data_IF_292365169516
#
_entry.id   IF_292365169516
#
_cell.length_a   1.000
_cell.length_b   1.000
_cell.length_c   1.000
_cell.angle_alpha   90.00
_cell.angle_beta   90.00
_cell.angle_gamma   90.00
#
_symmetry.space_group_name_H-M   'P 1'
#
loop_
_entity.id
_entity.type
_entity.pdbx_description
1 polymer ?
#
# COMPACT_ATOMS: atom_id res chain seq x y z
N UNK A 1 -0.31 -33.07 1.86
CA UNK A 1 0.66 -31.84 0.44
C UNK A 1 -0.24 -30.72 1.13
N UNK A 2 0.99 -29.48 1.54
CA UNK A 2 0.37 -28.84 1.91
C UNK A 2 0.32 -27.76 0.94
N UNK A 3 -0.50 -26.88 0.75
CA UNK A 3 -1.34 -26.06 0.20
C UNK A 3 -0.47 -24.74 -0.50
N UNK A 4 0.56 -24.43 -0.13
CA UNK A 4 1.76 -23.69 -0.17
C UNK A 4 2.25 -22.79 -1.46
N UNK A 5 1.67 -24.09 -2.74
CA UNK A 5 1.98 -23.69 -4.18
C UNK A 5 0.81 -22.61 -4.76
N UNK A 6 -0.25 -22.74 -4.40
CA UNK A 6 -1.42 -22.07 -5.30
C UNK A 6 -1.21 -20.64 -4.82
N UNK A 7 -1.28 -19.70 -4.07
CA UNK A 7 -0.94 -18.56 -3.91
C UNK A 7 -0.08 -17.85 -4.87
N UNK A 8 0.92 -18.65 -5.07
CA UNK A 8 2.28 -18.35 -5.67
C UNK A 8 2.15 -18.56 -7.33
N UNK A 9 1.54 -19.22 -7.78
CA UNK A 9 1.39 -19.52 -9.04
C UNK A 9 0.14 -18.89 -9.44
N UNK A 10 -1.06 -18.00 -8.62
CA UNK A 10 -2.04 -17.93 -9.39
C UNK A 10 -2.33 -16.81 -10.37
N UNK A 11 -0.94 -15.94 -10.67
CA UNK A 11 -1.09 -15.55 -11.57
C UNK A 11 0.28 -14.71 -12.29
N UNK A 12 1.06 -14.72 -14.04
CA UNK A 12 1.79 -13.86 -14.18
C UNK A 12 2.53 -13.26 -13.17
N UNK A 13 1.73 -12.41 -12.88
CA UNK A 13 2.40 -11.34 -11.63
C UNK A 13 2.74 -11.69 -10.31
N UNK A 14 2.04 -12.56 -10.02
CA UNK A 14 2.68 -13.20 -8.24
C UNK A 14 3.97 -14.30 -9.18
N UNK A 15 3.60 -15.09 -9.77
CA UNK A 15 5.21 -15.71 -10.05
C UNK A 15 6.32 -14.79 -10.56
N UNK A 16 6.46 -13.96 -11.05
CA UNK A 16 6.96 -12.57 -11.73
C UNK A 16 7.27 -12.08 -10.12
N UNK A 17 6.67 -11.87 -9.05
CA UNK A 17 6.78 -11.47 -7.84
C UNK A 17 7.59 -12.39 -6.96
N UNK A 18 6.81 -13.55 -6.74
CA UNK A 18 7.66 -14.30 -6.07
C UNK A 18 9.54 -14.88 -6.62
N UNK A 19 9.53 -14.24 -8.18
CA UNK A 19 10.69 -14.08 -8.54
C UNK A 19 11.75 -13.27 -7.97
N UNK A 20 11.52 -11.77 -7.89
CA UNK A 20 12.25 -11.25 -7.65
C UNK A 20 12.39 -10.89 -5.95
N UNK A 21 11.65 -11.01 -5.25
CA UNK A 21 11.33 -10.91 -3.93
C UNK A 21 10.92 -12.56 -3.37
N UNK A 22 11.86 -13.39 -3.34
CA UNK A 22 12.05 -14.99 -3.06
C UNK A 22 11.72 -15.29 -1.44
N UNK A 23 11.62 -16.22 -1.21
CA UNK A 23 10.87 -16.60 -0.03
C UNK A 23 9.29 -15.59 0.07
N UNK A 24 9.58 -15.36 1.56
CA UNK A 24 8.08 -14.11 1.69
C UNK A 24 7.88 -13.07 1.57
N UNK A 25 9.06 -12.21 1.05
CA UNK A 25 9.14 -10.94 0.59
C UNK A 25 7.71 -10.38 -0.01
N UNK A 26 7.71 -11.15 -1.44
CA UNK A 26 6.62 -10.23 -2.33
C UNK A 26 4.84 -11.06 -1.31
N UNK A 27 4.99 -11.47 -0.48
CA UNK A 27 3.54 -12.04 0.22
C UNK A 27 3.25 -10.20 1.16
N UNK A 28 4.67 -10.37 2.10
CA UNK A 28 4.38 -8.79 2.48
C UNK A 28 3.91 -7.69 1.71
N UNK A 29 4.40 -7.98 0.21
CA UNK A 29 3.87 -6.73 -0.42
C UNK A 29 2.26 -6.99 -1.09
N UNK A 30 2.01 -8.64 -1.12
CA UNK A 30 0.28 -8.54 -1.34
C UNK A 30 -0.34 -8.31 -0.37
N UNK A 31 -0.25 -8.33 0.82
CA UNK A 31 -0.68 -7.96 2.47
C UNK A 31 -1.14 -6.39 2.14
N UNK A 32 -0.13 -5.38 1.71
CA UNK A 32 -0.73 -4.31 1.80
C UNK A 32 -1.56 -3.92 0.07
N UNK A 33 -2.41 -4.89 -0.59
CA UNK A 33 -3.87 -5.17 -1.12
C UNK A 33 -3.06 -4.17 -2.18
N UNK A 34 -2.34 -4.35 -2.95
CA UNK A 34 -2.06 -3.50 -3.94
C UNK A 34 -2.56 -3.20 -5.27
N UNK A 35 -3.83 -4.15 -5.26
CA UNK A 35 -5.12 -3.97 -6.19
C UNK A 35 -6.05 -2.56 -5.81
N UNK A 36 -5.87 -2.41 -4.86
CA UNK A 36 -6.63 -1.14 -3.81
C UNK A 36 -5.96 0.20 -4.27
N UNK A 37 -4.86 -0.04 -4.43
CA UNK A 37 -4.01 1.45 -4.74
C UNK A 37 -4.51 2.39 -5.70
N UNK A 38 -4.35 2.05 -6.90
CA UNK A 38 -5.39 2.31 -7.59
C UNK A 38 -6.65 3.60 -7.25
N UNK A 39 -7.37 3.24 -6.41
CA UNK A 39 -8.81 3.74 -5.87
C UNK A 39 -8.56 4.39 -4.94
N UNK A 40 -7.07 4.38 -4.27
CA UNK A 40 -7.12 5.28 -3.03
C UNK A 40 -6.09 6.26 -4.29
N UNK A 41 -5.07 5.78 -4.63
CA UNK A 41 -4.51 7.18 -5.78
C UNK A 41 -5.19 8.29 -6.46
N UNK A 42 -6.40 7.12 -6.68
CA UNK A 42 -7.36 8.51 -7.53
C UNK A 42 -8.23 9.57 -6.43
N UNK A 43 -8.55 8.64 -5.30
CA UNK A 43 -9.16 9.86 -4.23
C UNK A 43 -8.44 10.37 -3.79
N UNK A 44 -6.65 10.19 -3.17
CA UNK A 44 -5.90 11.60 -3.25
C UNK A 44 -5.66 12.30 -4.26
N UNK A 45 -5.85 12.39 -5.66
CA UNK A 45 -5.07 12.88 -6.69
C UNK A 45 -6.82 13.77 -6.94
N UNK A 46 -7.83 13.66 -6.48
CA UNK A 46 -8.87 14.50 -6.47
C UNK A 46 -8.29 15.46 -5.04
N UNK A 47 -8.13 15.03 -4.01
CA UNK A 47 -8.38 15.95 -2.99
C UNK A 47 -7.05 16.90 -3.66
N UNK A 48 -5.39 16.45 -3.97
CA UNK A 48 -4.63 17.97 -4.74
C UNK A 48 -5.35 18.04 -5.70
N UNK A 49 -5.78 17.94 -6.68
CA UNK A 49 -6.90 18.69 -8.07
C UNK A 49 -7.97 19.30 -7.08
N UNK A 50 -8.10 19.58 -6.02
CA UNK A 50 -9.04 20.30 -5.22
C UNK A 50 -8.66 21.29 -4.54
N UNK A 51 -7.30 21.13 -4.43
CA UNK A 51 -6.46 21.67 -3.71
C UNK A 51 -5.72 22.99 -4.06
N UNK A 52 -5.30 22.76 -5.34
CA UNK A 52 -4.72 23.45 -6.46
C UNK A 52 -5.40 23.85 -7.41
N UNK A 53 -6.38 23.18 -8.12
CA UNK A 53 -7.50 23.97 -9.12
C UNK A 53 -6.69 23.32 -10.27
N UNK A 54 -7.82 23.29 -11.42
CA UNK A 54 -6.78 22.87 -12.88
C UNK A 54 -5.85 23.30 -13.37
N UNK A 55 -5.47 24.76 -12.95
CA UNK A 55 -4.54 25.51 -13.47
C UNK A 55 -3.64 25.28 -12.61
N UNK A 56 -3.71 25.27 -11.50
CA UNK A 56 -2.64 24.97 -10.59
C UNK A 56 -1.72 23.06 -10.94
N UNK A 57 -2.73 22.38 -11.19
CA UNK A 57 -2.30 20.84 -11.55
C UNK A 57 -1.86 21.05 -12.66
N UNK A 58 -2.38 21.79 -13.29
CA UNK A 58 -1.50 22.23 -15.20
C UNK A 58 -0.62 22.61 -15.32
N UNK A 59 -0.07 23.47 -14.27
CA UNK A 59 1.25 23.53 -14.16
C UNK A 59 2.08 23.38 -13.32
N UNK A 60 1.60 21.65 -12.43
CA UNK A 60 2.31 21.18 -11.60
C UNK A 60 2.65 21.97 -10.09
N UNK A 61 1.69 22.92 -9.85
CA UNK A 61 1.74 23.20 -8.60
C UNK A 61 1.65 22.27 -7.24
N UNK A 62 2.66 22.37 -6.50
CA UNK A 62 3.22 21.05 -5.53
C UNK A 62 3.37 19.92 -6.03
N UNK A 63 3.43 19.70 -6.95
CA UNK A 63 3.10 18.35 -7.84
C UNK A 63 4.17 17.19 -6.82
N UNK A 64 5.32 17.47 -6.35
CA UNK A 64 6.29 16.74 -5.71
C UNK A 64 6.05 16.59 -4.39
N UNK A 65 5.74 17.32 -3.55
CA UNK A 65 4.91 17.25 -2.32
C UNK A 65 3.70 16.24 -2.63
N UNK A 66 2.50 16.43 -3.17
CA UNK A 66 1.80 15.79 -3.78
C UNK A 66 1.86 14.38 -3.95
N UNK A 67 2.85 13.57 -4.36
CA UNK A 67 3.40 12.66 -4.89
C UNK A 67 4.07 12.13 -3.92
N UNK A 68 5.32 12.45 -3.68
CA UNK A 68 4.97 12.00 -1.99
C UNK A 68 4.51 11.78 -1.00
N UNK A 69 3.02 12.73 -0.66
CA UNK A 69 1.96 12.35 0.05
C UNK A 69 1.19 11.49 -0.40
N UNK A 70 1.16 11.29 -1.30
CA UNK A 70 0.50 9.98 -2.03
C UNK A 70 0.69 8.65 -2.02
N UNK A 71 2.53 8.55 -1.92
CA UNK A 71 3.41 7.61 -1.37
C UNK A 71 3.45 7.28 -0.14
N UNK A 72 3.44 7.84 0.69
CA UNK A 72 3.02 7.76 2.08
C UNK A 72 1.60 7.19 2.34
N UNK A 73 0.87 7.97 1.86
CA UNK A 73 -0.92 7.37 2.18
C UNK A 73 -0.43 6.11 1.74
N UNK A 74 -0.73 5.78 0.39
CA UNK A 74 -1.34 4.73 -0.35
C UNK A 74 -0.14 3.12 0.22
N UNK A 75 1.15 3.48 0.48
CA UNK A 75 2.06 2.74 0.70
C UNK A 75 2.03 2.38 2.05
N UNK A 76 2.33 3.17 2.40
CA UNK A 76 2.72 3.13 4.11
C UNK A 76 1.10 3.00 5.19
N UNK A 77 0.73 4.35 4.78
CA UNK A 77 -0.26 4.45 5.84
C UNK A 77 -1.96 3.57 5.49
N UNK A 78 -2.25 3.59 4.12
CA UNK A 78 -2.75 2.77 3.44
C UNK A 78 -2.75 1.39 3.88
N UNK A 79 -1.75 0.67 2.79
CA UNK A 79 -0.95 -0.20 3.08
C UNK A 79 -0.79 -0.77 4.30
N UNK A 80 0.07 -0.60 5.22
CA UNK A 80 0.21 -0.83 6.88
C UNK A 80 -0.95 -1.15 7.44
N UNK A 81 -2.08 -0.53 7.30
CA UNK A 81 -3.45 -0.56 8.02
C UNK A 81 -4.03 -1.92 7.29
N UNK A 82 -4.23 -1.81 5.96
CA UNK A 82 -4.35 -3.30 5.33
C UNK A 82 -4.00 -4.55 6.08
N UNK A 83 -2.32 -4.73 5.75
CA UNK A 83 -1.56 -5.28 6.48
C UNK A 83 -1.58 -5.76 7.99
N UNK A 84 -1.93 -4.93 8.71
CA UNK A 84 -2.31 -4.94 10.47
C UNK A 84 -3.77 -6.15 10.44
N UNK A 85 -4.93 -5.74 9.30
CA UNK A 85 -5.85 -6.03 9.50
C UNK A 85 -6.06 -7.53 9.00
N UNK A 86 -5.28 -7.96 7.93
CA UNK A 86 -4.53 -9.20 7.58
C UNK A 86 -4.14 -10.12 8.89
N UNK A 87 -3.31 -9.41 9.85
CA UNK A 87 -2.69 -10.38 11.12
C UNK A 87 -3.86 -10.48 11.67
N UNK A 88 -4.87 -9.77 12.21
CA UNK A 88 -5.65 -9.89 13.17
C UNK A 88 -7.02 -10.41 12.43
N UNK A 89 -7.41 -10.31 11.36
CA UNK A 89 -8.63 -10.68 10.58
C UNK A 89 -7.95 -12.87 10.23
N UNK A 90 -6.87 -13.10 10.29
CA UNK A 90 -6.77 -14.15 9.54
C UNK A 90 -7.16 -13.91 8.08
N UNK A 91 -6.49 -13.36 7.68
CA UNK A 91 -7.75 -13.45 5.96
C UNK A 91 -7.60 -14.68 5.04
N UNK A 92 -8.74 -15.67 5.26
CA UNK A 92 -8.79 -16.64 4.62
C UNK A 92 -9.82 -16.80 3.55
N UNK A 93 -8.99 -17.05 2.45
CA UNK A 93 -10.22 -17.27 1.06
C UNK A 93 -9.99 -15.39 0.39
N UNK A 94 -10.73 -14.84 -0.55
CA UNK A 94 -10.90 -14.08 -1.02
C UNK A 94 -11.31 -12.68 -0.23
N UNK A 95 -10.42 -11.66 -0.50
CA UNK A 95 -10.92 -10.93 0.61
C UNK A 95 -10.58 -9.36 -0.49
N UNK A 96 -11.42 -8.12 0.17
CA UNK A 96 -11.32 -7.26 -0.50
C UNK A 96 -10.18 -6.77 -1.35
N UNK A 97 -9.65 -6.93 -2.66
CA UNK A 97 -8.12 -6.82 -3.01
C UNK A 97 -7.27 -7.30 -2.68
N UNK A 98 -7.56 -8.64 -2.22
CA UNK A 98 -6.95 -9.94 -1.87
C UNK A 98 -7.50 -11.08 -2.12
N UNK A 99 -7.09 -11.51 -3.58
CA UNK A 99 -7.63 -12.94 -4.11
C UNK A 99 -6.85 -13.95 -3.48
N UNK A 100 -7.03 -15.35 -3.05
CA UNK A 100 -6.21 -16.30 -3.00
C UNK A 100 -5.19 -15.76 -2.05
N UNK A 101 -5.06 -15.52 -0.67
CA UNK A 101 -4.36 -14.62 0.57
C UNK A 101 -3.26 -15.60 0.65
N UNK A 102 -1.75 -15.42 0.79
CA UNK A 102 -0.98 -16.12 1.04
C UNK A 102 -0.78 -16.47 2.50
N UNK A 103 -0.43 -16.96 3.29
CA UNK A 103 -0.27 -16.98 4.78
C UNK A 103 0.57 -16.07 5.15
N UNK A 104 -0.16 -15.59 6.40
CA UNK A 104 0.35 -14.91 6.85
C UNK A 104 1.91 -14.45 7.04
N UNK A 105 2.49 -13.69 6.58
CA UNK A 105 4.32 -14.03 6.80
C UNK A 105 4.73 -13.54 8.54
N UNK A 106 5.81 -14.33 9.25
CA UNK A 106 5.70 -14.25 10.42
C UNK A 106 6.49 -12.91 10.95
N UNK A 107 6.47 -11.81 10.48
CA UNK A 107 6.67 -10.43 10.71
C UNK A 107 5.81 -9.41 10.38
N UNK A 108 4.69 -10.16 9.86
CA UNK A 108 3.58 -8.99 9.27
C UNK A 108 3.28 -7.87 10.06
N UNK A 109 2.93 -7.98 11.55
CA UNK A 109 2.83 -7.29 12.41
C UNK A 109 3.27 -6.22 12.20
N UNK A 110 5.24 -6.65 12.84
CA UNK A 110 6.15 -6.01 12.84
C UNK A 110 6.68 -4.85 11.25
N UNK A 111 6.52 -5.25 10.37
CA UNK A 111 6.11 -4.33 8.93
C UNK A 111 5.31 -3.34 9.31
N UNK A 112 3.80 -3.85 9.24
CA UNK A 112 2.88 -2.98 9.24
C UNK A 112 2.83 -1.67 10.30
N UNK A 113 3.47 -1.94 11.56
CA UNK A 113 3.78 -1.19 12.69
C UNK A 113 4.98 0.31 12.32
N UNK A 114 5.71 -0.68 11.55
CA UNK A 114 7.28 -0.23 10.67
C UNK A 114 6.70 1.06 9.91
N UNK A 115 5.13 0.32 9.31
CA UNK A 115 5.35 1.30 7.82
C UNK A 115 4.15 2.26 8.18
N UNK A 116 3.31 2.39 9.49
CA UNK A 116 2.40 3.14 9.95
C UNK A 116 2.89 4.02 10.47
N UNK A 117 3.98 3.45 11.93
CA UNK A 117 4.99 4.81 12.21
C UNK A 117 6.15 5.72 11.25
N UNK A 118 6.36 4.74 10.56
CA UNK A 118 7.43 5.44 9.35
C UNK A 118 6.92 6.01 8.43
N UNK A 119 5.86 6.00 8.03
CA UNK A 119 4.67 6.63 6.99
C UNK A 119 3.94 8.48 7.63
N UNK A 120 4.15 8.06 9.14
CA UNK A 120 3.50 9.13 9.69
C UNK A 120 4.43 9.98 10.42
N UNK A 121 6.07 9.54 10.61
CA UNK A 121 7.35 9.66 11.02
C UNK A 121 8.04 10.86 10.06
N UNK A 122 7.49 10.20 8.23
CA UNK A 122 7.84 11.12 7.47
C UNK A 122 6.68 12.02 6.56
N UNK A 123 5.40 11.78 7.11
CA UNK A 123 4.67 13.23 6.59
C UNK A 123 5.08 14.20 7.48
N UNK A 124 6.03 14.52 8.43
CA UNK A 124 6.51 15.37 8.87
C UNK A 124 7.56 16.01 7.31
N UNK A 125 7.86 15.75 7.04
CA UNK A 125 8.96 16.03 5.71
C UNK A 125 7.79 16.54 4.68
N UNK A 126 6.47 16.48 4.43
CA UNK A 126 5.77 17.50 3.76
C UNK A 126 5.69 19.10 4.33
N UNK A 127 5.11 19.52 3.22
CA UNK A 127 4.80 20.86 3.59
C UNK A 127 3.87 20.78 4.41
N UNK A 128 3.83 22.68 4.95
CA UNK A 128 2.78 23.01 6.21
C UNK A 128 1.40 22.50 5.76
N UNK A 129 0.66 22.97 4.76
CA UNK A 129 -0.37 22.70 4.45
C UNK A 129 -0.62 21.17 4.55
N UNK A 130 -0.18 20.19 4.49
CA UNK A 130 -0.15 18.89 4.28
C UNK A 130 -0.23 18.37 5.64
N UNK A 131 0.39 19.12 6.87
CA UNK A 131 0.50 18.51 8.38
C UNK A 131 -0.56 18.92 9.39
N UNK A 132 -1.02 20.51 8.72
CA UNK A 132 -2.06 20.57 9.58
C UNK A 132 -3.72 20.70 9.21
N UNK A 133 -3.85 19.79 7.95
CA UNK A 133 -5.26 19.34 7.44
C UNK A 133 -6.46 18.26 8.55
#
# INVERSE_FOLDING_TARGET
MVAGGAYRNGSAWRRWGYRLLPGDGFSYLLHLRPAEWPIMAAHTALGYLLAVGLEGAGSGEQLLPALWALVLWVVCLNGGTLAINSVFDKDEGDIGYLVAPPPIPQHLLGFSIALLAGGQALAFTLPAPYRVA
#
